data_IF_743533785037
#
_entry.id   IF_743533785037
#
_cell.length_a   1.000
_cell.length_b   1.000
_cell.length_c   1.000
_cell.angle_alpha   90.00
_cell.angle_beta   90.00
_cell.angle_gamma   90.00
#
_symmetry.space_group_name_H-M   'P 1'
#
loop_
_entity.id
_entity.type
_entity.pdbx_description
1 polymer ?
#
# COMPACT_ATOMS: atom_id res chain seq x y z
N UNK A 1 17.86 13.37 -11.87
CA UNK A 1 18.05 11.90 -12.11
C UNK A 1 18.23 11.04 -11.45
N UNK A 2 17.66 11.62 -9.63
CA UNK A 2 18.44 10.68 -8.32
C UNK A 2 17.26 9.64 -8.42
N UNK A 3 17.61 8.08 -8.21
CA UNK A 3 16.98 7.06 -7.72
C UNK A 3 16.45 7.25 -6.85
N UNK A 4 15.08 7.76 -6.83
CA UNK A 4 14.05 8.08 -5.70
C UNK A 4 13.29 7.25 -5.65
N UNK A 5 12.97 6.68 -4.12
CA UNK A 5 12.45 5.25 -3.93
C UNK A 5 10.80 6.02 -2.90
N UNK A 6 9.70 4.83 -2.78
CA UNK A 6 8.69 5.46 -1.57
C UNK A 6 8.26 7.12 -1.94
N UNK A 7 7.80 7.37 -3.21
CA UNK A 7 7.50 8.66 -3.85
C UNK A 7 6.11 9.01 -2.50
N UNK A 8 5.99 10.80 -2.19
CA UNK A 8 4.37 10.67 -1.66
C UNK A 8 4.50 11.65 -2.48
N UNK A 9 3.04 12.38 -2.18
CA UNK A 9 2.38 14.04 -2.57
C UNK A 9 1.32 14.28 -1.92
N UNK A 10 1.14 15.77 -2.53
CA UNK A 10 0.62 16.38 -1.54
C UNK A 10 -0.22 17.81 -2.45
N UNK A 11 -1.14 18.33 -2.25
CA UNK A 11 -1.77 19.19 -2.93
C UNK A 11 -1.98 20.44 -2.01
N UNK A 12 -1.64 21.44 -2.77
CA UNK A 12 -1.21 22.78 -2.01
C UNK A 12 -2.21 23.89 -3.39
N UNK A 13 -3.39 24.61 -3.13
CA UNK A 13 -4.34 25.12 -4.13
C UNK A 13 -4.27 24.22 -5.29
N UNK A 14 -3.77 24.64 -6.55
CA UNK A 14 -3.49 24.51 -8.34
C UNK A 14 -1.69 23.23 -7.49
N UNK A 15 -1.61 23.29 -7.32
CA UNK A 15 0.07 23.39 -7.14
C UNK A 15 -0.01 21.60 -6.42
N UNK A 16 0.43 20.37 -7.25
CA UNK A 16 1.34 19.33 -6.75
C UNK A 16 2.70 19.41 -6.54
N UNK A 17 2.65 19.11 -5.38
CA UNK A 17 4.01 18.55 -4.77
C UNK A 17 4.23 17.21 -4.92
N UNK A 18 5.57 16.67 -4.99
CA UNK A 18 5.81 15.06 -4.57
C UNK A 18 7.28 14.96 -3.92
N UNK A 19 7.95 14.31 -3.03
CA UNK A 19 9.27 13.88 -2.32
C UNK A 19 9.31 11.75 -2.61
N UNK A 20 10.27 11.72 -2.17
CA UNK A 20 10.87 10.76 -1.81
C UNK A 20 11.77 10.48 -1.11
N UNK A 21 12.46 9.20 -0.89
CA UNK A 21 13.78 9.27 -0.45
C UNK A 21 14.72 9.33 -1.40
N UNK A 22 15.79 10.08 -0.69
CA UNK A 22 17.30 9.86 -1.39
C UNK A 22 18.35 9.89 -0.38
N UNK A 23 19.50 9.67 -1.11
CA UNK A 23 20.41 9.43 -0.03
C UNK A 23 20.68 10.40 0.10
N UNK A 24 20.45 12.11 -0.15
CA UNK A 24 21.14 13.24 -0.26
C UNK A 24 20.28 13.97 0.79
N UNK A 25 18.96 13.57 1.15
CA UNK A 25 18.49 14.64 1.82
C UNK A 25 17.06 14.24 1.50
N UNK A 26 16.13 15.50 1.65
CA UNK A 26 14.53 15.52 1.45
C UNK A 26 14.56 16.67 -0.11
N UNK A 27 14.55 16.14 -1.26
CA UNK A 27 14.28 16.81 -2.19
C UNK A 27 12.85 17.23 -2.82
N UNK A 28 12.28 17.96 -3.26
CA UNK A 28 10.87 18.35 -3.07
C UNK A 28 10.47 19.20 -4.45
N UNK A 29 9.41 18.48 -5.46
CA UNK A 29 9.94 19.15 -6.81
C UNK A 29 7.85 19.51 -7.04
N UNK A 30 7.68 20.40 -7.84
CA UNK A 30 6.11 20.97 -7.61
C UNK A 30 5.61 21.04 -9.51
N UNK A 31 4.54 20.90 -9.27
CA UNK A 31 4.13 21.24 -10.97
C UNK A 31 2.27 21.86 -10.84
N UNK A 32 2.36 22.81 -11.36
CA UNK A 32 0.81 23.39 -11.45
C UNK A 32 -0.07 22.57 -12.83
N UNK A 33 0.75 21.81 -13.69
CA UNK A 33 0.67 20.74 -14.60
C UNK A 33 1.08 19.71 -14.99
N UNK A 34 0.63 18.68 -13.61
CA UNK A 34 1.03 17.53 -13.32
C UNK A 34 0.79 16.59 -14.65
N UNK A 35 -0.23 16.82 -14.91
CA UNK A 35 -0.08 15.79 -16.47
C UNK A 35 0.36 16.01 -17.75
N UNK A 36 1.22 16.88 -17.79
CA UNK A 36 2.32 17.77 -18.70
C UNK A 36 4.05 16.80 -18.64
N UNK A 37 3.60 15.97 -17.24
CA UNK A 37 4.98 15.66 -16.85
C UNK A 37 6.07 16.46 -16.72
N UNK A 38 6.06 17.26 -16.85
CA UNK A 38 7.16 18.49 -16.14
C UNK A 38 6.55 19.05 -14.80
N UNK A 39 7.39 19.02 -14.28
CA UNK A 39 8.33 19.34 -12.86
C UNK A 39 9.51 20.07 -12.47
N UNK A 40 9.22 21.01 -11.41
CA UNK A 40 10.47 21.89 -10.93
C UNK A 40 10.72 21.70 -9.88
N UNK A 41 11.71 22.01 -9.11
CA UNK A 41 12.86 21.95 -8.04
C UNK A 41 12.06 22.91 -7.01
N UNK A 42 11.47 22.63 -6.33
CA UNK A 42 10.92 23.66 -4.91
C UNK A 42 12.38 23.70 -3.94
N UNK A 43 13.08 22.74 -4.16
CA UNK A 43 14.70 23.03 -3.30
C UNK A 43 15.14 22.34 -3.76
N UNK A 44 16.61 22.66 -3.95
CA UNK A 44 17.12 21.79 -4.30
C UNK A 44 18.07 20.32 -3.48
N UNK A 45 17.73 20.61 -2.11
CA UNK A 45 18.50 19.49 -1.05
C UNK A 45 17.72 20.21 0.22
N UNK A 46 17.18 19.51 1.10
CA UNK A 46 16.97 19.71 2.68
C UNK A 46 18.40 19.02 3.59
N UNK A 47 19.12 19.62 4.06
CA UNK A 47 20.05 18.20 5.33
C UNK A 47 19.00 17.69 6.01
N UNK A 48 18.10 17.32 6.00
CA UNK A 48 17.59 16.57 6.91
C UNK A 48 17.30 14.94 6.08
N UNK A 49 17.80 14.05 6.66
CA UNK A 49 17.83 12.71 6.09
C UNK A 49 16.50 12.23 6.61
N UNK A 50 15.78 11.93 5.84
CA UNK A 50 14.49 11.34 5.58
C UNK A 50 14.49 10.16 4.49
N UNK A 51 13.94 9.06 5.55
CA UNK A 51 13.63 7.61 4.31
C UNK A 51 12.29 7.87 4.57
N UNK A 52 11.14 7.35 3.59
CA UNK A 52 9.87 7.24 2.89
C UNK A 52 9.28 8.36 3.87
N UNK A 53 9.23 9.43 3.09
CA UNK A 53 9.12 10.93 3.71
C UNK A 53 7.39 10.84 2.81
N UNK A 54 6.57 11.45 3.83
CA UNK A 54 5.41 12.20 3.54
C UNK A 54 5.22 13.29 4.16
N UNK A 55 4.92 14.07 3.45
CA UNK A 55 4.74 15.58 3.24
C UNK A 55 3.31 16.12 3.40
N UNK A 56 2.31 16.09 4.85
CA UNK A 56 1.33 16.70 5.00
C UNK A 56 1.00 18.25 5.59
N UNK A 57 -0.08 19.07 4.42
CA UNK A 57 -0.43 20.13 4.68
C UNK A 57 -1.64 20.36 5.29
N UNK A 58 -1.70 20.67 6.62
CA UNK A 58 -2.76 20.66 7.48
C UNK A 58 -3.44 21.81 6.89
N UNK A 59 -5.06 21.86 7.80
CA UNK A 59 -6.03 22.75 7.76
C UNK A 59 -5.83 24.41 8.07
N UNK A 60 -4.88 24.40 8.78
CA UNK A 60 -4.10 25.66 9.13
C UNK A 60 -3.03 26.33 8.60
N UNK A 61 -2.55 25.56 7.58
CA UNK A 61 -1.76 25.89 6.86
C UNK A 61 -0.21 25.47 7.39
N UNK A 62 0.05 24.82 8.31
CA UNK A 62 1.13 24.32 8.74
C UNK A 62 1.62 23.24 7.77
N UNK A 63 3.24 22.82 7.17
CA UNK A 63 3.65 21.53 6.51
C UNK A 63 3.96 20.83 8.03
N UNK A 64 3.60 19.52 7.61
CA UNK A 64 4.73 18.25 8.74
C UNK A 64 5.30 17.39 7.57
N UNK A 65 6.16 17.40 8.23
CA UNK A 65 7.11 15.90 7.34
C UNK A 65 7.11 14.69 8.28
N UNK A 66 6.95 13.72 7.60
CA UNK A 66 6.75 12.24 8.50
C UNK A 66 7.88 11.31 7.90
N UNK A 67 8.27 10.40 8.59
CA UNK A 67 9.07 9.81 7.53
C UNK A 67 10.06 8.78 8.79
N UNK A 68 10.82 8.20 7.91
CA UNK A 68 11.42 6.85 8.80
C UNK A 68 11.54 5.90 8.22
N UNK A 69 12.39 4.85 8.16
CA UNK A 69 12.87 3.19 7.84
C UNK A 69 13.44 2.38 8.19
N UNK A 70 13.13 1.62 9.49
CA UNK A 70 14.35 0.77 10.31
C UNK A 70 13.33 -0.31 11.07
N UNK A 71 14.42 -1.17 11.60
CA UNK A 71 14.49 -2.04 12.80
C UNK A 71 14.37 -1.68 14.07
N UNK A 72 15.14 -0.52 14.05
CA UNK A 72 15.85 -0.03 15.57
C UNK A 72 15.13 1.60 16.23
N UNK A 73 14.43 1.92 14.85
CA UNK A 73 14.18 3.77 15.56
C UNK A 73 13.27 3.98 15.13
N UNK A 74 12.09 4.34 16.02
CA UNK A 74 10.77 4.86 15.77
C UNK A 74 10.88 5.43 14.59
N UNK A 75 9.18 5.72 13.81
CA UNK A 75 8.54 6.77 12.98
C UNK A 75 8.90 8.21 13.26
N UNK A 76 9.41 9.28 12.70
CA UNK A 76 9.25 10.22 13.45
C UNK A 76 8.29 11.80 12.18
N UNK A 77 8.12 12.27 13.41
CA UNK A 77 7.24 13.02 12.74
C UNK A 77 8.28 15.07 13.06
N UNK A 78 7.82 16.11 12.12
CA UNK A 78 8.42 17.07 12.54
C UNK A 78 7.32 18.38 11.84
N UNK A 79 7.81 19.20 12.18
CA UNK A 79 6.98 20.66 11.38
C UNK A 79 7.79 21.11 10.99
N UNK A 80 7.38 21.28 9.48
CA UNK A 80 8.50 22.59 8.81
C UNK A 80 7.91 23.44 7.94
N UNK A 81 9.06 24.60 7.76
CA UNK A 81 8.90 25.64 7.04
C UNK A 81 8.09 25.14 5.59
N UNK A 82 7.19 25.86 4.94
CA UNK A 82 6.37 25.82 3.77
C UNK A 82 7.46 26.10 2.40
N UNK A 83 8.45 27.53 2.79
CA UNK A 83 9.38 28.44 1.91
C UNK A 83 10.07 27.43 1.20
N UNK A 84 10.92 26.48 2.90
CA UNK A 84 12.45 25.74 2.29
C UNK A 84 12.40 24.55 3.21
N UNK A 85 11.42 24.03 3.60
CA UNK A 85 10.71 22.50 4.24
C UNK A 85 11.92 22.29 5.22
N UNK A 86 12.54 23.13 5.71
CA UNK A 86 13.31 23.06 7.01
C UNK A 86 12.04 22.58 7.91
N UNK A 87 12.87 21.76 9.46
CA UNK A 87 12.30 22.07 10.59
C UNK A 87 11.81 23.31 11.28
N UNK A 88 10.94 23.66 11.53
CA UNK A 88 10.72 24.91 12.16
C UNK A 88 9.96 23.84 13.70
N UNK A 89 10.07 23.26 14.01
CA UNK A 89 9.93 22.32 15.73
C UNK A 89 11.10 21.11 16.09
N UNK A 90 10.34 20.80 17.17
CA UNK A 90 11.67 19.69 17.47
C UNK A 90 10.96 18.73 16.53
N UNK A 91 11.96 17.86 16.87
CA UNK A 91 11.92 16.33 15.86
C UNK A 91 10.87 15.08 17.15
N UNK A 92 9.85 14.86 16.30
CA UNK A 92 9.04 13.67 17.94
C UNK A 92 9.39 12.41 17.53
N UNK A 93 9.51 11.51 18.33
CA UNK A 93 9.36 10.29 18.31
C UNK A 93 7.70 9.85 18.13
N UNK A 94 7.17 9.38 16.80
CA UNK A 94 5.54 8.96 16.33
C UNK A 94 5.12 7.86 16.93
N UNK A 95 5.82 6.63 17.06
CA UNK A 95 5.42 5.39 16.95
C UNK A 95 7.06 4.11 16.63
N UNK A 96 6.62 3.20 17.64
CA UNK A 96 8.04 1.92 16.85
C UNK A 96 6.90 0.99 17.11
N UNK A 97 7.37 -0.58 16.43
CA UNK A 97 6.65 -1.51 16.57
C UNK A 97 6.69 -1.85 18.02
N UNK A 98 5.54 -3.10 18.09
CA UNK A 98 5.79 -4.12 19.12
C UNK A 98 5.41 -5.22 18.96
N UNK A 99 5.61 -5.86 18.58
CA UNK A 99 5.43 -7.20 17.31
C UNK A 99 5.13 -8.87 19.05
N UNK A 100 5.27 -7.88 20.51
CA UNK A 100 5.11 -8.97 21.79
C UNK A 100 3.51 -8.69 21.80
N UNK A 101 2.92 -7.02 21.78
CA UNK A 101 1.49 -7.22 21.62
C UNK A 101 0.95 -7.04 20.20
N UNK A 102 1.42 -6.98 19.57
CA UNK A 102 0.71 -6.93 17.78
C UNK A 102 1.04 -7.76 16.79
N UNK A 103 0.55 -9.36 16.91
CA UNK A 103 1.04 -10.19 16.59
C UNK A 103 1.43 -9.91 15.13
N UNK A 104 0.23 -9.31 14.38
CA UNK A 104 0.47 -9.08 12.74
C UNK A 104 1.73 -8.05 12.27
N UNK A 105 2.62 -7.74 13.52
CA UNK A 105 3.98 -7.18 13.10
C UNK A 105 4.89 -8.03 13.47
N UNK A 106 4.99 -9.33 13.46
CA UNK A 106 5.61 -9.79 13.42
C UNK A 106 6.51 -10.29 12.13
N UNK A 107 7.87 -10.44 11.87
CA UNK A 107 8.04 -11.23 10.99
C UNK A 107 7.66 -12.65 10.27
N UNK A 108 8.08 -13.22 9.26
CA UNK A 108 7.34 -14.14 8.68
C UNK A 108 6.58 -14.31 7.49
N UNK A 109 6.49 -15.43 6.64
CA UNK A 109 5.54 -15.22 5.31
C UNK A 109 3.76 -15.56 6.69
N UNK A 110 4.13 -15.63 7.66
CA UNK A 110 2.92 -15.91 8.38
C UNK A 110 2.74 -15.26 9.69
N UNK A 111 3.55 -14.12 9.95
CA UNK A 111 4.11 -13.45 11.44
C UNK A 111 4.35 -14.91 12.27
N UNK A 112 5.12 -15.61 11.85
CA UNK A 112 5.31 -16.98 12.99
C UNK A 112 6.44 -17.02 13.10
N UNK A 113 7.47 -15.99 12.65
CA UNK A 113 8.93 -15.83 13.19
C UNK A 113 9.25 -15.08 14.81
N UNK A 114 10.39 -15.81 15.61
CA UNK A 114 10.45 -15.57 16.75
C UNK A 114 10.34 -13.62 17.04
N UNK A 115 9.36 -13.30 18.06
CA UNK A 115 9.13 -12.20 18.97
C UNK A 115 10.51 -11.26 18.75
N UNK A 116 11.44 -11.91 19.71
CA UNK A 116 12.78 -11.31 19.50
C UNK A 116 13.57 -10.71 18.55
N UNK A 117 12.96 -11.18 17.09
CA UNK A 117 13.59 -10.73 15.58
C UNK A 117 12.75 -9.02 15.57
N UNK A 118 13.51 -8.21 15.07
CA UNK A 118 12.97 -6.70 15.42
C UNK A 118 12.50 -7.05 13.77
N UNK A 119 11.15 -6.78 13.37
CA UNK A 119 10.69 -6.67 12.26
C UNK A 119 10.29 -4.99 12.12
N UNK A 120 10.24 -4.78 10.36
CA UNK A 120 10.68 -3.11 10.15
C UNK A 120 9.41 -2.47 9.86
N UNK A 121 9.66 -1.43 10.53
CA UNK A 121 8.29 0.15 10.17
C UNK A 121 8.84 0.62 9.31
N UNK A 122 8.25 0.85 8.34
CA UNK A 122 8.50 2.02 6.85
C UNK A 122 7.10 2.94 6.62
N UNK A 123 7.03 4.14 5.72
CA UNK A 123 5.96 3.75 4.69
C UNK A 123 4.95 5.11 5.77
N UNK A 124 5.63 5.70 6.33
CA UNK A 124 5.09 6.44 7.32
C UNK A 124 3.97 7.76 6.36
N UNK A 125 2.41 7.79 6.84
CA UNK A 125 1.98 8.59 6.16
C UNK A 125 0.48 9.14 6.89
N UNK A 126 0.14 10.23 6.54
CA UNK A 126 -0.60 11.06 7.50
C UNK A 126 -1.88 11.22 6.76
N UNK A 127 -3.30 10.74 7.32
CA UNK A 127 -4.53 11.23 6.75
C UNK A 127 -4.89 11.74 7.82
N UNK A 128 -6.09 13.31 7.56
CA UNK A 128 -6.48 14.10 8.05
C UNK A 128 -8.49 13.57 8.25
N UNK A 129 -9.06 13.17 8.86
CA UNK A 129 -10.64 12.67 8.96
C UNK A 129 -11.47 13.32 10.40
N UNK A 130 -12.19 13.69 10.08
CA UNK A 130 -13.19 15.08 10.93
C UNK A 130 -12.17 15.20 12.46
N UNK A 131 -11.23 16.16 12.00
CA UNK A 131 -10.41 16.74 13.08
C UNK A 131 -9.17 15.76 13.90
N UNK A 132 -9.60 14.40 13.27
CA UNK A 132 -8.25 13.55 13.67
C UNK A 132 -7.05 13.08 12.41
N UNK A 133 -6.01 12.53 13.42
CA UNK A 133 -4.77 12.75 12.87
C UNK A 133 -4.82 11.10 12.69
N UNK A 134 -4.63 10.59 11.65
CA UNK A 134 -4.38 9.35 11.32
C UNK A 134 -2.93 9.04 10.88
N UNK A 135 -2.13 8.60 11.68
CA UNK A 135 -0.81 8.21 11.40
C UNK A 135 -0.67 6.48 11.13
N UNK A 136 -0.15 6.41 9.00
CA UNK A 136 -0.01 5.23 8.77
C UNK A 136 1.45 4.54 8.82
N UNK A 137 1.61 3.46 9.30
CA UNK A 137 2.87 2.62 9.06
C UNK A 137 2.74 1.49 8.32
N UNK A 138 4.15 0.84 7.62
CA UNK A 138 3.70 -0.34 7.26
C UNK A 138 4.88 -1.27 8.06
N UNK A 139 4.18 -2.88 8.24
CA UNK A 139 4.97 -3.91 8.80
C UNK A 139 4.60 -5.29 8.47
N UNK A 140 5.66 -6.04 8.70
CA UNK A 140 6.86 -6.61 9.17
C UNK A 140 8.03 -6.18 8.27
N UNK A 141 7.41 -6.17 6.37
CA UNK A 141 8.56 -6.07 5.46
C UNK A 141 8.13 -6.75 4.33
N UNK A 142 8.25 -5.69 3.34
CA UNK A 142 7.86 -5.86 2.25
C UNK A 142 7.89 -7.48 1.31
N UNK A 143 8.55 -8.14 1.94
CA UNK A 143 9.04 -9.52 1.09
C UNK A 143 7.92 -10.42 2.10
N UNK A 144 6.97 -10.21 2.97
CA UNK A 144 6.06 -11.11 3.28
C UNK A 144 4.45 -10.75 2.83
N UNK A 145 3.82 -12.25 2.16
CA UNK A 145 2.59 -11.65 2.04
C UNK A 145 1.80 -11.29 2.78
N UNK A 146 2.09 -11.51 4.18
CA UNK A 146 1.47 -10.44 5.33
C UNK A 146 1.84 -8.77 6.27
N UNK A 147 2.71 -8.28 4.63
CA UNK A 147 3.11 -6.82 4.58
C UNK A 147 1.69 -5.97 4.72
N UNK A 148 1.06 -5.41 5.55
CA UNK A 148 -0.15 -4.24 6.36
C UNK A 148 0.55 -2.94 6.20
N UNK A 149 -0.30 -2.56 6.42
CA UNK A 149 -0.56 -1.18 7.59
C UNK A 149 -1.05 -1.10 8.22
N UNK A 150 -0.78 -0.96 9.24
CA UNK A 150 -1.47 -0.10 11.09
C UNK A 150 -1.89 1.49 10.72
N UNK A 151 -2.52 1.92 11.54
CA UNK A 151 -2.72 3.02 12.08
C UNK A 151 -2.51 3.88 13.60
N UNK A 152 -2.33 4.37 13.91
CA UNK A 152 -2.14 5.40 15.31
C UNK A 152 -3.15 6.77 15.02
N UNK A 153 -3.42 7.30 16.05
CA UNK A 153 -4.66 7.85 16.14
C UNK A 153 -4.68 8.85 17.31
N UNK A 154 -4.41 10.30 16.90
CA UNK A 154 -4.28 11.49 17.89
C UNK A 154 -5.16 12.55 17.21
N UNK A 155 -5.33 13.75 18.21
CA UNK A 155 -6.26 14.65 18.10
C UNK A 155 -5.07 16.31 17.93
N UNK A 156 -3.26 15.86 17.77
CA UNK A 156 -2.51 16.38 17.09
C UNK A 156 -1.60 15.90 16.31
N UNK A 157 -1.38 16.64 14.84
CA UNK A 157 -0.34 15.83 14.15
C UNK A 157 0.69 15.88 14.60
N UNK A 158 1.24 16.28 15.74
CA UNK A 158 2.82 15.42 15.75
C UNK A 158 2.13 14.81 17.64
N UNK A 159 1.41 14.18 17.34
CA UNK A 159 0.36 13.05 18.41
C UNK A 159 0.57 13.95 20.17
N UNK A 160 0.39 13.30 21.24
CA UNK A 160 0.38 11.66 20.91
C UNK A 160 -0.52 10.73 20.62
N UNK A 161 0.14 10.04 19.65
CA UNK A 161 -0.55 9.09 19.42
C UNK A 161 -1.28 7.85 19.94
N UNK A 162 -2.61 7.32 19.98
CA UNK A 162 -3.11 6.00 20.58
C UNK A 162 -3.01 4.77 19.43
N UNK A 163 -2.68 3.83 19.44
CA UNK A 163 -2.64 2.77 18.60
C UNK A 163 -4.18 2.18 18.35
N UNK A 164 -4.60 2.26 17.06
CA UNK A 164 -6.22 2.47 16.62
C UNK A 164 -6.25 0.96 16.75
N UNK A 165 -7.63 0.49 17.70
CA UNK A 165 -8.43 -0.89 17.22
C UNK A 165 -8.58 -1.47 16.13
N UNK A 166 -8.80 -2.95 16.12
CA UNK A 166 -9.12 -3.35 14.99
C UNK A 166 -7.87 -3.21 13.72
N UNK A 167 -6.77 -2.94 13.75
CA UNK A 167 -5.24 -3.10 13.40
C UNK A 167 -4.88 -4.43 12.73
N UNK A 168 -4.13 -4.13 11.72
CA UNK A 168 -4.10 -3.31 10.72
C UNK A 168 -5.33 -3.17 10.08
N UNK A 169 -5.07 -2.08 9.74
CA UNK A 169 -6.42 -1.43 8.17
C UNK A 169 -6.42 -1.76 7.10
N UNK A 170 -5.09 -2.02 6.92
CA UNK A 170 -5.07 -2.85 5.50
C UNK A 170 -4.29 -4.14 5.60
N UNK A 171 -4.92 -5.39 5.08
CA UNK A 171 -4.44 -6.65 5.12
C UNK A 171 -4.89 -8.15 4.31
N UNK A 172 -4.16 -8.36 3.40
CA UNK A 172 -4.25 -9.57 2.60
C UNK A 172 -3.55 -10.55 2.17
N UNK A 173 -3.38 -11.44 3.30
CA UNK A 173 -1.93 -12.33 3.61
C UNK A 173 -2.51 -13.55 2.48
N UNK A 174 -3.62 -13.31 1.77
CA UNK A 174 -3.88 -14.83 0.70
C UNK A 174 -4.46 -14.19 -0.29
N UNK A 175 -5.12 -14.83 -1.35
CA UNK A 175 -5.24 -14.71 -2.39
C UNK A 175 -4.32 -14.59 -3.89
N UNK A 176 -4.87 -14.09 -5.16
CA UNK A 176 -3.90 -13.62 -6.31
C UNK A 176 -3.03 -12.72 -6.10
N UNK A 177 -3.47 -11.58 -5.50
CA UNK A 177 -2.58 -10.63 -5.16
C UNK A 177 -2.10 -10.58 -3.74
N UNK A 178 -1.31 -10.85 -2.61
CA UNK A 178 -0.61 -10.20 -1.51
C UNK A 178 -0.28 -9.59 -1.19
N UNK A 179 -0.27 -8.84 0.21
CA UNK A 179 0.33 -7.51 0.73
C UNK A 179 -0.19 -6.61 0.89
N UNK A 180 -0.06 -5.65 0.64
CA UNK A 180 -0.71 -4.10 0.84
C UNK A 180 -0.49 -3.38 2.08
N UNK A 181 0.63 -2.95 2.23
CA UNK A 181 2.04 -1.94 2.67
C UNK A 181 2.36 -0.99 2.29
N UNK A 182 2.79 0.11 3.17
CA UNK A 182 3.35 0.66 2.89
C UNK A 182 2.91 1.91 1.74
N UNK A 183 1.63 2.37 2.48
CA UNK A 183 0.95 2.75 1.47
C UNK A 183 0.45 4.30 2.01
N UNK A 184 -0.29 5.26 0.57
CA UNK A 184 -1.03 6.19 1.03
C UNK A 184 -2.09 6.17 1.27
N UNK A 185 -3.17 7.39 2.04
CA UNK A 185 -4.97 7.31 1.68
C UNK A 185 -5.25 8.76 1.10
N UNK A 186 -5.81 8.69 0.56
CA UNK A 186 -5.97 10.36 -0.47
C UNK A 186 -7.83 9.86 -0.21
N UNK A 187 -8.63 11.20 -0.82
CA UNK A 187 -9.67 11.47 -0.39
C UNK A 187 -9.81 11.88 -2.21
N UNK A 188 -10.68 11.26 -2.92
CA UNK A 188 -10.99 11.79 -4.75
C UNK A 188 -11.97 12.62 -4.43
N UNK A 189 -12.42 13.53 -5.73
CA UNK A 189 -13.23 14.56 -5.90
C UNK A 189 -14.85 14.59 -5.62
N UNK A 190 -15.28 13.18 -5.30
CA UNK A 190 -16.32 12.69 -4.72
C UNK A 190 -16.67 12.86 -3.29
N UNK A 191 -14.85 12.84 -2.61
CA UNK A 191 -15.28 12.50 -0.80
C UNK A 191 -14.60 11.53 -0.58
N UNK A 192 -14.99 10.45 -1.28
CA UNK A 192 -14.69 9.24 -1.32
C UNK A 192 -13.03 8.67 -0.60
N UNK A 193 -12.30 7.81 0.45
CA UNK A 193 -11.20 7.69 0.49
C UNK A 193 -10.65 6.22 -0.46
N UNK A 194 -9.31 6.78 -0.75
CA UNK A 194 -8.54 5.48 -1.16
C UNK A 194 -7.60 5.48 -0.91
N UNK A 195 -6.78 3.92 -0.47
CA UNK A 195 -5.76 3.45 -0.19
C UNK A 195 -5.01 2.72 -1.15
N UNK A 196 -3.54 3.48 -1.27
CA UNK A 196 -2.91 2.54 -2.73
C UNK A 196 -1.96 2.40 -2.03
N UNK A 197 -1.61 0.72 -1.92
CA UNK A 197 -0.69 -0.01 -1.22
C UNK A 197 0.11 -0.76 -2.35
N UNK A 198 1.24 -1.19 -1.39
CA UNK A 198 1.91 -2.33 -2.36
C UNK A 198 1.90 -3.83 -1.91
N UNK A 199 1.52 -3.88 -3.70
CA UNK A 199 1.41 -5.31 -3.30
C UNK A 199 2.42 -6.37 -4.39
N UNK A 200 2.52 -7.40 -3.54
CA UNK A 200 3.26 -8.30 -3.92
C UNK A 200 2.81 -9.05 -4.91
N UNK A 201 3.95 -9.54 -6.31
CA UNK A 201 3.77 -10.38 -7.38
C UNK A 201 4.29 -11.39 -7.87
N UNK A 202 5.60 -11.52 -7.24
CA UNK A 202 6.73 -12.58 -8.19
C UNK A 202 7.61 -13.06 -6.55
N UNK A 203 7.49 -14.62 -7.01
CA UNK A 203 8.52 -14.83 -6.37
C UNK A 203 9.87 -15.00 -6.73
N UNK A 204 10.49 -14.55 -7.97
CA UNK A 204 11.79 -14.86 -8.26
C UNK A 204 12.53 -13.59 -7.63
N UNK A 205 11.85 -12.40 -7.07
CA UNK A 205 12.69 -11.46 -6.53
C UNK A 205 11.51 -10.39 -5.95
N UNK A 206 11.97 -10.51 -4.52
CA UNK A 206 11.08 -10.57 -3.28
C UNK A 206 10.80 -8.85 -3.34
N UNK A 207 10.84 -8.00 -3.79
CA UNK A 207 10.87 -6.49 -3.99
C UNK A 207 9.89 -6.25 -5.25
N UNK A 208 9.81 -7.19 -6.23
CA UNK A 208 9.10 -7.31 -7.09
C UNK A 208 7.30 -7.08 -7.11
N UNK A 209 7.00 -5.60 -7.16
CA UNK A 209 5.57 -5.10 -6.70
C UNK A 209 4.50 -4.37 -7.49
N UNK A 210 3.65 -4.83 -7.43
CA UNK A 210 2.26 -3.42 -8.46
C UNK A 210 1.75 -2.43 -6.86
N UNK A 211 1.25 -1.81 -7.48
CA UNK A 211 -0.10 -1.10 -6.82
C UNK A 211 -1.19 -1.14 -7.11
N UNK A 212 -1.44 -1.53 -5.75
CA UNK A 212 -3.05 -1.67 -5.36
C UNK A 212 -3.78 -0.57 -5.39
N UNK A 213 -5.11 -0.33 -5.57
CA UNK A 213 -5.88 0.62 -5.24
C UNK A 213 -7.16 0.35 -4.34
N UNK A 214 -7.91 0.56 -2.95
CA UNK A 214 -8.80 0.19 -2.30
C UNK A 214 -9.68 1.09 -1.89
N UNK A 215 -10.83 0.70 -2.24
CA UNK A 215 -11.61 1.84 -0.79
C UNK A 215 -11.39 1.85 0.68
N UNK A 216 -11.29 2.63 0.96
CA UNK A 216 -11.11 3.23 2.67
C UNK A 216 -11.97 3.72 2.79
N UNK A 217 -12.73 3.41 3.97
CA UNK A 217 -13.71 4.13 4.72
C UNK A 217 -12.97 4.41 6.49
N UNK A 218 -13.71 5.12 7.48
CA UNK A 218 -14.13 5.33 8.38
C UNK A 218 -15.72 4.73 9.34
N UNK A 219 -15.81 4.65 10.15
CA UNK A 219 -16.68 4.11 10.80
C UNK A 219 -17.11 4.93 11.70
N UNK A 220 -18.30 4.73 12.96
CA UNK A 220 -18.94 5.48 13.15
C UNK A 220 -17.75 6.27 14.48
N UNK A 221 -17.03 4.91 15.04
CA UNK A 221 -16.25 4.99 16.16
C UNK A 221 -15.05 5.27 16.07
N UNK A 222 -14.67 6.15 14.44
CA UNK A 222 -13.73 6.85 14.15
C UNK A 222 -12.60 5.27 13.53
N UNK A 223 -13.12 4.30 12.91
CA UNK A 223 -12.00 3.31 12.98
C UNK A 223 -11.66 3.57 11.25
N UNK A 224 -10.28 3.66 11.15
CA UNK A 224 -10.07 3.77 9.71
C UNK A 224 -9.86 2.28 9.18
N UNK A 225 -10.22 2.27 8.01
CA UNK A 225 -10.15 0.71 7.24
C UNK A 225 -10.39 0.67 6.01
N UNK A 226 -9.12 -0.36 5.34
CA UNK A 226 -9.14 -0.25 3.47
C UNK A 226 -10.11 -2.05 3.29
N UNK A 227 -11.21 -1.80 2.31
CA UNK A 227 -11.63 -3.42 2.20
C UNK A 227 -10.31 -3.99 0.84
N UNK A 228 -9.29 -4.88 1.45
CA UNK A 228 -8.64 -5.10 0.68
C UNK A 228 -8.78 -6.89 0.03
N UNK A 229 -9.68 -7.33 0.93
CA UNK A 229 -10.17 -9.08 1.01
C UNK A 229 -10.57 -8.93 -0.98
N UNK A 230 -10.92 -8.16 -1.46
CA UNK A 230 -11.71 -8.47 -2.74
C UNK A 230 -10.67 -7.99 -3.99
N UNK A 231 -9.50 -7.08 -3.37
CA UNK A 231 -8.68 -6.43 -4.30
C UNK A 231 -8.08 -6.88 -5.70
N UNK A 232 -8.12 -8.39 -5.59
CA UNK A 232 -7.32 -9.00 -6.91
C UNK A 232 -8.97 -9.65 -7.55
N UNK A 233 -10.35 -9.42 -6.74
CA UNK A 233 -11.48 -9.57 -8.28
C UNK A 233 -11.65 -8.42 -8.80
N UNK A 234 -12.79 -8.96 -10.04
CA UNK A 234 -13.30 -7.70 -11.30
C UNK A 234 -13.87 -7.09 -10.03
N UNK A 235 -13.71 -5.66 -10.42
CA UNK A 235 -14.24 -4.78 -10.12
C UNK A 235 -15.13 -3.41 -10.69
N UNK A 236 -15.74 -2.83 -10.96
CA UNK A 236 -16.26 -1.71 -11.69
C UNK A 236 -15.08 -0.47 -11.98
N UNK A 237 -15.20 -0.02 -13.18
CA UNK A 237 -13.93 0.74 -12.97
C UNK A 237 -14.34 2.49 -12.53
N UNK A 238 -13.46 3.06 -12.16
CA UNK A 238 -13.65 4.64 -11.46
C UNK A 238 -14.41 5.52 -11.88
N UNK A 239 -15.09 5.23 -13.37
CA UNK A 239 -16.27 6.24 -13.74
C UNK A 239 -17.76 5.84 -13.89
N UNK A 240 -17.57 4.45 -13.15
CA UNK A 240 -18.89 3.94 -12.85
C UNK A 240 -19.55 4.48 -11.66
N UNK A 241 -20.79 5.45 -11.36
CA UNK A 241 -20.92 6.40 -10.29
C UNK A 241 -21.71 5.41 -9.14
N UNK A 242 -20.74 5.14 -8.84
CA UNK A 242 -20.28 4.26 -7.29
C UNK A 242 -20.56 5.58 -5.84
N UNK A 243 -21.64 5.17 -5.35
CA UNK A 243 -21.79 5.86 -4.10
C UNK A 243 -21.11 5.50 -2.42
N UNK A 244 -21.07 4.29 -2.80
CA UNK A 244 -20.03 3.72 -1.48
C UNK A 244 -18.98 3.40 -2.15
N UNK A 245 -17.83 3.38 -1.80
CA UNK A 245 -16.25 2.50 -2.75
C UNK A 245 -16.13 1.10 -2.46
N UNK A 246 -17.45 0.77 -1.71
CA UNK A 246 -17.50 -0.64 -1.59
C UNK A 246 -18.05 -1.75 -2.32
N UNK A 247 -19.05 -0.79 -3.09
CA UNK A 247 -19.73 -1.14 -4.20
C UNK A 247 -19.38 -1.35 -5.55
N UNK A 248 -17.79 -0.95 -6.00
CA UNK A 248 -16.80 -1.36 -6.41
C UNK A 248 -16.88 -2.90 -7.15
N UNK A 249 -16.76 -3.34 -5.66
CA UNK A 249 -16.79 -4.59 -6.19
C UNK A 249 -17.93 -5.63 -6.78
N UNK A 250 -17.40 -6.48 -7.51
CA UNK A 250 -18.70 -6.96 -8.60
C UNK A 250 -19.31 -8.08 -7.64
N UNK A 251 -19.12 -8.29 -6.89
CA UNK A 251 -19.45 -9.36 -6.08
C UNK A 251 -19.21 -11.03 -6.33
N UNK A 252 -18.93 -11.18 -8.02
CA UNK A 252 -18.49 -12.49 -8.54
C UNK A 252 -18.02 -13.24 -8.03
N UNK A 253 -17.85 -14.62 -8.00
CA UNK A 253 -17.57 -15.53 -7.16
C UNK A 253 -16.18 -16.19 -8.61
N UNK A 254 -15.05 -16.67 -7.97
CA UNK A 254 -13.49 -16.94 -8.50
C UNK A 254 -14.60 -18.62 -8.65
N UNK A 255 -15.06 -18.92 -9.51
CA UNK A 255 -15.22 -20.31 -10.57
C UNK A 255 -14.33 -21.23 -10.98
N UNK A 256 -12.99 -20.76 -10.97
CA UNK A 256 -12.05 -21.97 -11.19
C UNK A 256 -11.22 -22.48 -9.98
N UNK A 257 -11.60 -21.56 -8.52
CA UNK A 257 -10.34 -22.36 -7.65
C UNK A 257 -10.83 -23.77 -7.19
N UNK A 258 -9.72 -24.46 -7.43
CA UNK A 258 -9.62 -25.70 -6.81
C UNK A 258 -10.08 -26.60 -7.78
N UNK A 259 -10.36 -26.38 -9.37
CA UNK A 259 -10.81 -27.04 -10.27
C UNK A 259 -9.63 -27.80 -11.40
N UNK A 260 -10.17 -28.80 -11.78
CA UNK A 260 -9.48 -29.79 -12.50
C UNK A 260 -9.22 -28.83 -13.66
N UNK A 261 -8.01 -29.13 -14.09
CA UNK A 261 -7.29 -28.22 -14.91
C UNK A 261 -6.75 -29.59 -16.17
N UNK A 262 -6.72 -29.40 -17.15
CA UNK A 262 -5.80 -30.07 -18.39
C UNK A 262 -5.26 -29.29 -19.11
N UNK A 263 -3.84 -29.17 -19.79
CA UNK A 263 -2.98 -28.44 -20.52
C UNK A 263 -2.32 -29.56 -21.53
N UNK A 264 -2.02 -28.94 -22.64
CA UNK A 264 -1.49 -29.45 -23.73
C UNK A 264 0.38 -29.74 -23.80
N UNK A 265 0.68 -28.78 -22.49
CA UNK A 265 2.08 -29.47 -22.10
C UNK A 265 2.58 -28.89 -20.97
N UNK A 266 3.40 -29.40 -20.17
CA UNK A 266 3.65 -28.69 -18.95
C UNK A 266 5.48 -28.60 -18.36
N UNK A 267 6.20 -27.43 -18.00
CA UNK A 267 7.94 -27.69 -17.95
C UNK A 267 7.15 -27.96 -16.48
N UNK A 268 8.40 -29.11 -16.03
CA UNK A 268 8.93 -30.17 -15.34
C UNK A 268 8.03 -29.48 -13.46
N UNK A 269 8.23 -27.76 -13.68
CA UNK A 269 8.55 -27.42 -12.02
C UNK A 269 7.39 -26.53 -11.81
N UNK A 270 6.19 -26.25 -13.23
CA UNK A 270 5.65 -25.33 -13.07
C UNK A 270 4.08 -26.01 -13.73
N UNK A 271 3.44 -26.50 -12.43
CA UNK A 271 2.41 -27.48 -12.24
C UNK A 271 1.07 -26.96 -12.96
N UNK A 272 0.26 -27.84 -13.55
CA UNK A 272 -1.33 -27.37 -14.19
C UNK A 272 -1.83 -26.88 -13.10
N UNK A 273 -1.73 -27.77 -11.60
CA UNK A 273 -2.40 -27.44 -10.74
C UNK A 273 -2.06 -25.88 -10.37
N UNK A 274 -1.41 -25.07 -10.27
CA UNK A 274 -1.34 -24.01 -10.09
C UNK A 274 -2.26 -22.78 -10.80
N UNK A 275 -2.81 -23.23 -12.40
CA UNK A 275 -3.82 -22.64 -12.60
C UNK A 275 -5.06 -22.23 -11.79
N UNK A 276 -5.05 -22.79 -11.19
CA UNK A 276 -6.47 -22.50 -9.99
C UNK A 276 -6.72 -22.42 -8.67
N UNK A 277 -5.59 -22.28 -8.11
CA UNK A 277 -4.74 -22.74 -6.85
C UNK A 277 -4.74 -21.00 -6.26
N UNK A 278 -5.45 -19.76 -6.60
CA UNK A 278 -5.08 -18.89 -6.48
C UNK A 278 -4.16 -17.80 -5.81
N UNK A 279 -2.94 -18.49 -5.83
CA UNK A 279 -1.73 -17.95 -5.33
C UNK A 279 -1.07 -17.27 -7.14
N UNK A 280 -0.64 -16.13 -6.68
CA UNK A 280 0.33 -15.41 -7.36
C UNK A 280 1.52 -15.68 -7.51
N UNK A 281 2.19 -16.64 -5.86
CA UNK A 281 3.68 -17.33 -6.04
C UNK A 281 3.79 -18.74 -6.93
N UNK A 282 2.83 -19.12 -7.16
CA UNK A 282 2.45 -20.09 -8.49
C UNK A 282 2.23 -19.94 -9.74
N UNK A 283 2.65 -20.46 -10.77
CA UNK A 283 2.56 -20.60 -12.09
C UNK A 283 2.62 -21.52 -12.88
N UNK A 284 1.44 -22.00 -14.12
CA UNK A 284 1.61 -22.85 -14.78
C UNK A 284 2.27 -22.40 -16.21
N UNK A 285 3.61 -22.98 -16.80
CA UNK A 285 4.54 -22.77 -17.73
C UNK A 285 4.41 -24.43 -18.70
N UNK A 286 3.88 -23.93 -20.36
CA UNK A 286 4.04 -24.66 -21.23
C UNK A 286 5.37 -24.78 -21.09
N UNK A 287 5.95 -26.24 -22.18
CA UNK A 287 7.04 -26.68 -22.73
C UNK A 287 7.74 -25.73 -23.55
N UNK A 288 6.99 -24.90 -24.47
CA UNK A 288 6.87 -24.05 -25.11
C UNK A 288 6.42 -22.74 -25.46
N UNK A 289 6.96 -21.47 -25.96
CA UNK A 289 6.52 -20.62 -25.51
C UNK A 289 5.41 -20.65 -27.29
N UNK A 290 5.25 -21.31 -27.92
CA UNK A 290 4.41 -21.44 -29.75
C UNK A 290 3.56 -21.30 -29.43
N UNK A 291 2.63 -20.90 -30.04
CA UNK A 291 1.37 -20.91 -30.82
C UNK A 291 0.80 -22.48 -30.80
N UNK A 292 -0.62 -22.72 -30.08
CA UNK A 292 -0.76 -23.45 -30.11
C UNK A 292 -1.03 -24.70 -28.49
N UNK A 293 -0.10 -23.63 -27.48
CA UNK A 293 -0.62 -24.31 -26.04
C UNK A 293 -2.20 -24.15 -25.55
N UNK A 294 -2.51 -24.80 -24.88
CA UNK A 294 -3.70 -24.68 -24.45
C UNK A 294 -3.53 -25.40 -23.13
N UNK A 295 -5.02 -24.34 -22.41
CA UNK A 295 -5.30 -24.73 -21.32
C UNK A 295 -7.10 -25.19 -20.70
N UNK A 296 -7.77 -25.88 -20.19
CA UNK A 296 -9.05 -26.33 -19.90
C UNK A 296 -9.18 -26.24 -18.79
N UNK A 297 -10.04 -26.15 -18.34
CA UNK A 297 -10.54 -25.82 -16.64
C UNK A 297 -12.14 -26.06 -16.80
N UNK A 298 -12.09 -27.66 -15.93
CA UNK A 298 -13.61 -28.16 -15.65
C UNK A 298 -14.16 -27.84 -14.28
N UNK A 299 -15.28 -27.03 -15.06
CA UNK A 299 -15.85 -25.82 -14.06
C UNK A 299 -17.22 -26.94 -12.70
N UNK A 300 -17.25 -28.44 -13.67
CA UNK A 300 -18.19 -28.95 -12.56
C UNK A 300 -19.30 -29.15 -13.29
N UNK A 301 -19.75 -28.17 -14.16
CA UNK A 301 -21.53 -28.15 -14.35
C UNK A 301 -20.98 -26.57 -15.69
N UNK A 302 -22.47 -26.49 -16.11
CA UNK A 302 -22.62 -25.35 -17.06
C UNK A 302 -22.34 -24.06 -15.79
N UNK A 303 -21.67 -22.80 -16.33
CA UNK A 303 -21.99 -21.80 -15.52
C UNK A 303 -21.51 -20.61 -16.88
N UNK A 304 -22.30 -19.23 -15.73
CA UNK A 304 -22.80 -18.12 -16.27
C UNK A 304 -20.82 -17.37 -16.25
N UNK A 305 -20.02 -17.46 -17.39
CA UNK A 305 -18.87 -16.80 -17.01
C UNK A 305 -19.07 -15.32 -17.60
N UNK A 306 -18.63 -14.25 -16.25
CA UNK A 306 -18.68 -13.26 -16.17
C UNK A 306 -17.15 -12.60 -16.62
N UNK A 307 -16.33 -12.52 -16.21
CA UNK A 307 -14.47 -12.11 -16.70
C UNK A 307 -13.88 -14.00 -16.82
N UNK A 308 -12.83 -13.49 -17.43
CA UNK A 308 -11.49 -14.30 -17.30
C UNK A 308 -10.41 -13.10 -17.27
N UNK A 309 -9.34 -13.90 -16.19
CA UNK A 309 -8.24 -13.17 -15.83
C UNK A 309 -7.19 -14.45 -16.03
N UNK A 310 -6.03 -13.67 -16.60
CA UNK A 310 -5.02 -14.20 -17.69
C UNK A 310 -3.97 -13.81 -16.51
#
# INVERSE_FOLDING_TARGET
DDDMCAPAAFVSGDTLFYTGSTYEGLPVWYSTSPKSGRFKRAVERNTLPSWDPCLFLDDDGKLYLYYGSSNEYPLKGVQVSRDDFRPVSKIYDIMMLRPEEHGWERFGMNNDDEVTLRPFTEGAYMTKHNGKYYFQYGAPGTEFKVYADGVYVSDSPLGPFTYQQHNPMSYKPGGFVQGVGHSGTFQDLKGNYWHVGTCMLSLKYKFERRIGLYPTTFDPDGVMYSTTAFGDYPCWNADYDIKNPADRFTGWMLLSYEKPVKVSSTDSIYSASNLTDENMRTYWAAKTGEPGEWIEIDLGAMKHIKAIQL
#
